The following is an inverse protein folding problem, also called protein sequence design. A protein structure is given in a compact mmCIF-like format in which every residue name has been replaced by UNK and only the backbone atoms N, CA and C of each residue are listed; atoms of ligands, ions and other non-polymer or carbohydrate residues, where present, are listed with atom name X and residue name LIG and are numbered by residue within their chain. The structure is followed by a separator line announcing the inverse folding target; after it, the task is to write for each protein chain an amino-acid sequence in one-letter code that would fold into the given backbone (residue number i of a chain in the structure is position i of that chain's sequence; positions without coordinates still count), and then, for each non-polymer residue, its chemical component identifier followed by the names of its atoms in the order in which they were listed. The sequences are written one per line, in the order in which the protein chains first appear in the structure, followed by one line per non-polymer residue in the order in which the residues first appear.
data_IF_307842296547
#
_entry.id   IF_307842296547
#
_cell.length_a   1.000
_cell.length_b   1.000
_cell.length_c   1.000
_cell.angle_alpha   90.00
_cell.angle_beta   90.00
_cell.angle_gamma   90.00
#
_symmetry.space_group_name_H-M   'P 1'
#
loop_
_entity.id
_entity.type
_entity.pdbx_description
1 polymer ?
#
# COMPACT_ATOMS: atom_id res chain seq x y z
N UNK A 1 -17.93 1.50 14.56
CA UNK A 1 -17.13 2.26 13.62
C UNK A 1 -16.02 1.49 14.05
N UNK A 2 -15.10 0.48 13.69
CA UNK A 2 -13.85 -0.05 14.48
C UNK A 2 -13.43 -0.87 13.29
N UNK A 3 -14.49 -1.71 12.28
CA UNK A 3 -13.84 -2.92 11.98
C UNK A 3 -12.88 -2.89 10.46
N UNK A 4 -13.49 -1.38 9.74
CA UNK A 4 -12.14 -1.33 8.83
C UNK A 4 -11.12 -0.96 9.27
N UNK A 5 -10.92 0.34 10.41
CA UNK A 5 -10.12 0.82 10.96
C UNK A 5 -8.97 -0.64 11.34
N UNK A 6 -9.75 -1.85 11.84
CA UNK A 6 -8.89 -2.64 12.32
C UNK A 6 -8.68 -3.67 11.35
N UNK A 7 -8.91 -4.29 10.33
CA UNK A 7 -8.72 -4.73 9.36
C UNK A 7 -8.11 -4.49 8.00
N UNK A 8 -7.23 -3.03 8.50
CA UNK A 8 -6.94 -1.97 7.96
C UNK A 8 -5.26 -2.19 8.07
N UNK A 9 -5.24 -2.45 9.49
CA UNK A 9 -3.94 -2.75 10.67
C UNK A 9 -3.94 -4.28 10.38
N UNK A 10 -4.74 -4.96 10.47
CA UNK A 10 -4.20 -6.63 9.60
C UNK A 10 -3.34 -7.13 8.74
N UNK A 11 -4.06 -6.37 7.68
CA UNK A 11 -3.32 -6.05 6.43
C UNK A 11 -2.01 -5.25 6.37
N UNK A 12 -1.86 -4.37 6.84
CA UNK A 12 -0.66 -3.83 6.66
C UNK A 12 0.39 -4.44 7.95
N UNK A 13 0.16 -4.48 8.72
CA UNK A 13 1.14 -6.07 10.11
C UNK A 13 1.24 -7.03 9.22
N UNK A 14 0.56 -7.18 7.79
CA UNK A 14 1.13 -8.58 6.99
C UNK A 14 2.27 -8.32 6.20
N UNK A 15 2.09 -7.21 5.97
CA UNK A 15 3.62 -6.71 5.12
C UNK A 15 5.03 -7.18 5.94
N UNK A 16 4.80 -7.19 7.33
CA UNK A 16 6.28 -7.75 7.76
C UNK A 16 6.93 -9.44 7.09
N UNK A 17 6.03 -9.84 6.76
CA UNK A 17 5.78 -10.98 6.51
C UNK A 17 6.50 -11.12 4.62
N UNK A 18 6.43 -9.97 4.06
CA UNK A 18 6.70 -10.36 2.71
C UNK A 18 8.26 -10.28 2.78
N UNK A 19 8.85 -10.60 1.52
CA UNK A 19 10.24 -10.81 1.41
C UNK A 19 10.19 -9.64 0.51
N UNK A 20 10.46 -8.16 0.20
CA UNK A 20 10.43 -7.51 -0.73
C UNK A 20 11.19 -7.50 -2.28
N UNK A 21 10.54 -7.65 -3.46
CA UNK A 21 11.77 -7.15 -4.56
C UNK A 21 11.37 -6.06 -5.20
N UNK A 22 12.15 -5.38 -5.02
CA UNK A 22 12.59 -3.74 -5.00
C UNK A 22 12.33 -3.67 -6.60
N UNK A 23 11.44 -2.41 -6.77
CA UNK A 23 11.12 -2.03 -8.35
C UNK A 23 10.71 -0.29 -8.03
N UNK A 24 10.97 0.30 -9.57
CA UNK A 24 11.08 1.31 -9.44
C UNK A 24 10.04 2.26 -9.74
N UNK A 25 8.70 1.65 -9.40
CA UNK A 25 7.63 1.74 -9.23
C UNK A 25 7.42 2.25 -8.20
N UNK A 26 7.02 3.99 -7.78
CA UNK A 26 6.26 4.56 -7.13
C UNK A 26 4.87 4.89 -7.05
N UNK A 27 4.16 4.96 -6.05
CA UNK A 27 2.85 5.95 -6.26
C UNK A 27 2.78 6.76 -6.01
N UNK A 28 2.52 8.03 -6.31
CA UNK A 28 2.29 9.41 -6.62
C UNK A 28 1.84 9.56 -5.25
N UNK A 29 2.59 10.06 -4.38
CA UNK A 29 2.29 11.09 -2.71
C UNK A 29 1.75 12.31 -2.61
N UNK A 30 1.85 13.26 -3.81
CA UNK A 30 1.28 14.78 -4.43
C UNK A 30 0.97 14.60 -5.50
N UNK A 31 -0.68 14.24 -5.67
CA UNK A 31 -1.30 14.59 -6.71
C UNK A 31 -1.25 14.22 -7.88
N UNK A 32 -2.39 13.17 -7.97
CA UNK A 32 -3.45 13.05 -9.00
C UNK A 32 -4.74 13.31 -7.63
N UNK A 33 -5.86 13.50 -7.89
CA UNK A 33 -7.23 13.31 -7.20
C UNK A 33 -7.35 12.21 -7.23
N UNK A 34 -7.29 11.13 -8.38
CA UNK A 34 -7.62 9.61 -8.61
C UNK A 34 -6.59 9.42 -9.23
N UNK A 35 -5.63 7.75 -8.81
CA UNK A 35 -4.66 7.19 -8.86
C UNK A 35 -5.09 5.36 -9.57
N UNK A 36 -4.95 5.29 -10.91
CA UNK A 36 -5.49 3.69 -11.18
C UNK A 36 -4.15 3.26 -11.13
N UNK A 37 -3.95 1.89 -10.72
CA UNK A 37 -2.99 1.00 -10.72
C UNK A 37 -3.19 -0.70 -11.95
N UNK A 38 -3.02 -0.41 -13.12
CA UNK A 38 -3.10 -1.60 -14.08
C UNK A 38 -2.40 -2.59 -13.90
N UNK A 39 -2.87 -3.66 -13.93
CA UNK A 39 -1.78 -4.79 -14.65
C UNK A 39 -2.02 -6.35 -14.29
N UNK A 40 -1.46 -7.06 -14.73
CA UNK A 40 -1.78 -8.65 -14.42
C UNK A 40 -1.97 -9.20 -12.82
N UNK A 41 -2.51 -10.12 -12.47
CA UNK A 41 -3.05 -10.90 -11.69
C UNK A 41 -1.21 -11.25 -10.50
N UNK A 42 -1.08 -11.01 -9.26
CA UNK A 42 -0.05 -11.37 -8.72
C UNK A 42 1.39 -10.31 -9.16
N UNK A 43 1.10 -9.48 -10.11
CA UNK A 43 2.47 -8.22 -9.93
C UNK A 43 2.48 -7.58 -8.95
N UNK A 44 1.64 -7.19 -7.84
CA UNK A 44 2.19 -6.62 -6.89
C UNK A 44 1.36 -5.57 -6.73
N UNK A 45 0.51 -5.04 -7.16
CA UNK A 45 0.18 -3.99 -7.51
C UNK A 45 -0.80 -3.81 -5.71
N UNK A 46 -1.71 -4.47 -4.87
CA UNK A 46 -2.44 -4.54 -3.94
C UNK A 46 -0.99 -4.35 -2.59
N UNK A 47 -0.05 -4.82 -3.00
CA UNK A 47 1.33 -4.38 -2.14
C UNK A 47 1.61 -3.41 -2.34
N UNK A 48 1.94 -2.72 -3.27
CA UNK A 48 2.45 -1.21 -3.37
C UNK A 48 1.32 -0.51 -2.88
N UNK A 49 0.49 -0.62 -3.06
CA UNK A 49 -0.96 0.45 -2.36
C UNK A 49 -0.70 -0.01 -1.12
N UNK A 50 -0.54 -0.53 -0.21
CA UNK A 50 0.03 -1.28 1.00
C UNK A 50 0.97 -0.86 1.45
N UNK A 51 2.01 -1.10 0.99
CA UNK A 51 3.42 -0.43 1.65
C UNK A 51 3.08 1.23 1.56
N UNK A 52 2.68 1.86 0.39
CA UNK A 52 2.74 3.01 0.39
C UNK A 52 1.64 3.80 1.56
N UNK A 53 0.46 2.90 1.98
CA UNK A 53 -0.47 3.54 2.79
C UNK A 53 0.25 3.59 4.47
N UNK A 54 1.39 2.16 4.43
CA UNK A 54 2.20 2.21 5.70
C UNK A 54 3.04 3.30 5.75
N UNK A 55 3.24 3.43 4.54
CA UNK A 55 5.04 4.79 4.70
C UNK A 55 4.08 6.05 4.81
N UNK A 56 2.72 6.48 4.51
CA UNK A 56 2.37 8.16 4.64
C UNK A 56 1.99 7.52 6.04
N UNK A 57 1.59 6.52 6.46
CA UNK A 57 0.85 6.57 8.31
C UNK A 57 1.90 7.03 9.07
N UNK A 58 3.33 6.40 9.03
CA UNK A 58 4.67 6.20 9.55
C UNK A 58 4.79 7.95 9.21
N UNK A 59 5.11 8.53 8.23
CA UNK A 59 5.36 10.00 7.52
C UNK A 59 4.26 11.00 8.75
N UNK A 60 2.60 10.69 9.39
CA UNK A 60 1.93 11.15 9.40
C UNK A 60 1.43 12.31 8.69
N UNK A 61 1.46 11.48 7.28
CA UNK A 61 0.92 12.59 5.80
C UNK A 61 -0.57 11.53 5.69
#
# INVERSE_FOLDING_TARGET
MGQLIEITYEYLDSLKYVNEVKREIALPTVSPDVVAIVGPRRVGKTFLMLKTANDMLKDGK
#
